data_IF_892757411649
#
_entry.id   IF_892757411649
#
_cell.length_a   1.000
_cell.length_b   1.000
_cell.length_c   1.000
_cell.angle_alpha   90.00
_cell.angle_beta   90.00
_cell.angle_gamma   90.00
#
_symmetry.space_group_name_H-M   'P 1'
#
loop_
_entity.id
_entity.type
_entity.pdbx_description
1 polymer ?
#
# COMPACT_ATOMS: atom_id res chain seq x y z
N UNK A 1 -21.60 0.38 -15.22
CA UNK A 1 -22.01 -1.50 -14.66
C UNK A 1 -23.35 -0.35 -14.40
N UNK A 2 -24.75 -1.39 -15.13
CA UNK A 2 -25.69 -0.99 -14.71
C UNK A 2 -26.26 -0.96 -13.36
N UNK A 3 -27.35 -0.28 -12.82
CA UNK A 3 -27.79 -0.26 -11.34
C UNK A 3 -28.92 -1.64 -11.45
N UNK A 4 -28.45 -1.83 -9.82
CA UNK A 4 -29.31 -3.23 -9.37
C UNK A 4 -30.46 -3.07 -9.89
N UNK A 5 -31.07 -4.38 -10.57
CA UNK A 5 -32.43 -4.42 -11.00
C UNK A 5 -32.85 -4.17 -12.34
N UNK A 6 -31.51 -3.72 -13.23
CA UNK A 6 -31.87 -2.78 -14.45
C UNK A 6 -31.21 -3.90 -15.57
N UNK A 7 -31.96 -4.23 -16.57
CA UNK A 7 -31.37 -5.07 -17.69
C UNK A 7 -31.31 -4.38 -18.52
N UNK A 8 -30.44 -4.50 -19.94
CA UNK A 8 -30.38 -4.01 -20.94
C UNK A 8 -31.36 -4.18 -22.10
N UNK A 9 -31.53 -3.38 -23.48
CA UNK A 9 -33.05 -3.28 -24.19
C UNK A 9 -31.40 -3.49 -25.47
N UNK A 10 -31.99 -4.18 -26.30
CA UNK A 10 -31.65 -4.60 -27.67
C UNK A 10 -32.00 -3.19 -28.43
N UNK A 11 -32.63 -3.05 -28.28
CA UNK A 11 -32.70 -1.30 -29.39
C UNK A 11 -32.08 -0.17 -28.06
N UNK A 12 -31.82 -0.18 -27.11
CA UNK A 12 -30.77 0.89 -26.58
C UNK A 12 -31.58 1.23 -25.19
N UNK A 13 -31.14 1.67 -23.87
CA UNK A 13 -31.66 1.79 -22.79
C UNK A 13 -31.79 0.32 -22.15
N UNK A 14 -32.89 0.33 -21.05
CA UNK A 14 -33.03 -0.52 -20.26
C UNK A 14 -34.23 -0.57 -18.95
N UNK A 15 -34.77 -2.09 -18.58
CA UNK A 15 -35.70 -1.87 -17.98
C UNK A 15 -35.60 -2.02 -16.44
N UNK A 16 -35.70 -1.48 -15.45
CA UNK A 16 -35.66 -1.41 -13.91
C UNK A 16 -36.77 -1.52 -13.32
N UNK A 17 -36.63 -2.73 -12.38
CA UNK A 17 -37.90 -2.76 -11.38
C UNK A 17 -37.47 -1.78 -10.37
N UNK A 18 -38.19 -1.25 -10.17
CA UNK A 18 -37.59 -0.05 -9.25
C UNK A 18 -39.13 0.20 -7.95
N UNK A 19 -38.68 0.17 -6.73
CA UNK A 19 -39.92 0.13 -5.19
C UNK A 19 -39.81 1.60 -5.33
N UNK A 20 -40.95 1.81 -5.22
CA UNK A 20 -41.39 3.18 -4.92
C UNK A 20 -42.59 2.92 -3.74
N UNK A 21 -42.37 2.32 -3.08
CA UNK A 21 -42.93 2.32 -1.67
C UNK A 21 -44.68 1.71 -1.83
N UNK A 22 -44.87 1.67 -2.89
CA UNK A 22 -46.43 0.52 -3.72
C UNK A 22 -46.49 -0.51 -3.88
N UNK A 23 -45.05 -1.28 -3.92
CA UNK A 23 -44.61 -2.20 -5.07
C UNK A 23 -44.08 -2.45 -5.69
N UNK A 24 -43.29 -2.94 -6.30
CA UNK A 24 -42.33 -3.53 -7.47
C UNK A 24 -43.12 -2.89 -8.67
N UNK A 25 -42.55 -2.11 -9.12
CA UNK A 25 -42.58 -0.95 -10.73
C UNK A 25 -41.92 -1.39 -11.39
N UNK A 26 -42.22 -1.75 -12.54
CA UNK A 26 -41.31 -1.96 -13.90
C UNK A 26 -41.21 -0.75 -15.06
N UNK A 27 -39.56 -0.47 -14.94
CA UNK A 27 -39.72 1.07 -15.62
C UNK A 27 -38.48 1.07 -16.36
N UNK A 28 -39.24 1.73 -17.70
CA UNK A 28 -38.39 1.50 -18.92
C UNK A 28 -37.33 2.92 -19.26
N UNK A 29 -36.50 2.35 -19.08
CA UNK A 29 -36.05 3.69 -20.06
C UNK A 29 -35.13 3.57 -21.43
N UNK A 30 -35.30 5.02 -21.76
CA UNK A 30 -35.06 4.54 -23.48
C UNK A 30 -33.30 5.05 -23.67
N UNK A 31 -32.89 5.38 -22.49
CA UNK A 31 -31.43 5.98 -22.92
C UNK A 31 -30.54 4.50 -21.45
N UNK A 32 -29.01 4.49 -21.73
CA UNK A 32 -28.25 3.73 -21.35
C UNK A 32 -27.49 4.96 -20.42
N UNK A 33 -27.59 5.58 -20.35
CA UNK A 33 -27.42 6.93 -19.22
C UNK A 33 -28.38 6.94 -17.90
N UNK A 34 -29.27 6.58 -17.90
CA UNK A 34 -30.33 6.76 -16.72
C UNK A 34 -30.64 5.39 -15.97
N UNK A 35 -29.85 4.69 -16.23
CA UNK A 35 -30.07 2.94 -15.50
C UNK A 35 -28.49 2.63 -14.88
N UNK A 36 -27.40 3.34 -15.93
CA UNK A 36 -25.76 3.36 -15.47
C UNK A 36 -25.67 3.59 -13.75
N UNK A 37 -25.05 3.14 -13.40
CA UNK A 37 -24.55 3.30 -11.73
C UNK A 37 -23.96 4.80 -12.37
N UNK A 38 -24.04 5.80 -11.15
CA UNK A 38 -22.93 6.72 -11.33
C UNK A 38 -21.24 6.47 -11.65
N UNK A 39 -20.23 7.48 -11.66
CA UNK A 39 -18.94 7.04 -11.35
C UNK A 39 -18.78 7.01 -10.11
N UNK A 40 -19.59 8.07 -9.07
CA UNK A 40 -19.44 7.67 -7.79
C UNK A 40 -19.67 6.25 -7.08
N UNK A 41 -21.13 6.14 -7.41
CA UNK A 41 -21.19 4.90 -6.99
C UNK A 41 -20.57 3.71 -7.65
N UNK A 42 -20.10 3.48 -8.28
CA UNK A 42 -19.19 2.45 -9.00
C UNK A 42 -17.75 2.69 -8.26
N UNK A 43 -17.34 3.76 -7.58
CA UNK A 43 -15.59 4.36 -7.06
C UNK A 43 -16.17 3.53 -5.73
N UNK A 44 -17.27 4.26 -5.14
CA UNK A 44 -17.59 3.36 -3.77
C UNK A 44 -17.41 2.10 -3.69
N UNK A 45 -18.61 1.88 -4.48
CA UNK A 45 -18.59 0.05 -4.56
C UNK A 45 -17.15 -0.93 -4.66
N UNK A 46 -16.43 -0.05 -6.00
CA UNK A 46 -14.99 -0.65 -5.62
C UNK A 46 -14.20 -0.52 -4.27
N UNK A 47 -13.97 0.73 -4.31
CA UNK A 47 -13.06 0.49 -3.16
C UNK A 47 -13.60 -0.18 -1.75
N UNK A 48 -15.13 -0.09 -1.26
CA UNK A 48 -15.48 -0.89 -0.25
C UNK A 48 -15.07 -2.46 -0.60
N UNK A 49 -15.16 -3.60 -1.89
CA UNK A 49 -15.19 -4.68 -2.52
C UNK A 49 -13.49 -4.46 -2.40
N UNK A 50 -12.45 -3.61 -2.19
CA UNK A 50 -11.24 -3.99 -2.38
C UNK A 50 -10.67 -3.68 -1.19
N UNK A 51 -11.11 -3.10 -0.03
CA UNK A 51 -11.00 -2.96 1.23
C UNK A 51 -11.41 -3.99 1.97
N UNK A 52 -12.65 -5.08 1.57
CA UNK A 52 -13.07 -5.99 2.19
C UNK A 52 -11.96 -7.16 1.88
N UNK A 53 -11.56 -7.49 0.53
CA UNK A 53 -10.70 -7.96 -0.07
C UNK A 53 -9.15 -7.67 0.53
N UNK A 54 -8.77 -6.46 0.79
CA UNK A 54 -7.73 -6.02 2.20
C UNK A 54 -7.60 -6.83 3.02
N UNK A 55 -8.27 -6.74 4.18
CA UNK A 55 -9.21 -7.36 5.22
C UNK A 55 -8.99 -8.91 5.61
N UNK A 56 -9.61 -9.31 4.17
CA UNK A 56 -9.90 -10.90 3.94
C UNK A 56 -8.34 -11.40 4.18
N UNK A 57 -7.53 -10.76 3.09
CA UNK A 57 -6.29 -11.24 2.97
C UNK A 57 -5.05 -10.94 3.86
N UNK A 58 -4.94 -9.93 4.20
CA UNK A 58 -3.77 -9.29 5.01
C UNK A 58 -4.88 -8.69 6.56
N UNK A 59 -5.90 -8.78 6.85
CA UNK A 59 -6.46 -8.43 8.18
C UNK A 59 -5.91 -9.06 9.36
N UNK A 60 -5.39 -10.19 9.26
CA UNK A 60 -5.09 -10.90 10.75
C UNK A 60 -3.30 -11.25 10.21
N UNK A 61 -2.76 -10.59 9.73
CA UNK A 61 -1.38 -10.33 9.69
C UNK A 61 -1.22 -9.47 11.49
N UNK A 62 0.14 -10.38 11.82
CA UNK A 62 0.99 -9.52 12.88
C UNK A 62 0.98 -8.54 13.18
N UNK A 63 0.99 -7.71 14.09
CA UNK A 63 1.54 -6.16 14.22
C UNK A 63 2.49 -5.95 13.90
N UNK A 64 3.10 -4.69 13.06
CA UNK A 64 4.41 -4.18 12.14
C UNK A 64 4.70 -5.82 11.15
N UNK A 65 3.80 -5.96 10.44
CA UNK A 65 4.16 -6.85 9.45
C UNK A 65 2.97 -6.24 7.99
N UNK A 66 4.38 -6.09 7.29
CA UNK A 66 3.57 -5.67 5.97
C UNK A 66 3.80 -6.59 4.42
N UNK A 67 3.12 -6.71 4.02
CA UNK A 67 2.48 -7.99 2.86
C UNK A 67 4.03 -7.63 1.79
N UNK A 68 4.13 -8.73 0.73
CA UNK A 68 5.09 -8.30 -0.25
C UNK A 68 4.28 -8.41 -1.73
N UNK A 69 5.04 -8.24 -2.95
CA UNK A 69 4.05 -8.80 -4.10
C UNK A 69 4.22 -9.95 -4.57
N UNK A 70 5.84 -10.20 -4.06
CA UNK A 70 6.05 -11.69 -4.20
C UNK A 70 5.35 -12.53 -3.40
N UNK A 71 4.56 -12.20 -2.88
CA UNK A 71 4.25 -13.32 -1.41
C UNK A 71 5.21 -13.19 -0.25
N UNK A 72 4.14 -13.92 1.02
CA UNK A 72 4.73 -13.24 2.57
C UNK A 72 4.92 -12.22 2.73
N UNK A 73 5.28 -11.82 3.86
CA UNK A 73 5.50 -10.17 4.79
C UNK A 73 7.01 -9.79 5.31
N UNK A 74 7.18 -8.78 5.58
CA UNK A 74 8.18 -7.97 6.13
C UNK A 74 7.56 -7.47 7.23
N UNK A 75 8.55 -8.44 8.72
CA UNK A 75 7.46 -7.53 9.67
C UNK A 75 9.06 -7.03 10.88
N UNK A 76 8.80 -5.78 11.31
CA UNK A 76 9.48 -4.88 12.31
C UNK A 76 9.15 -5.99 13.50
N UNK A 77 10.57 -7.14 14.00
CA UNK A 77 10.54 -7.44 15.56
C UNK A 77 11.47 -7.02 16.08
N UNK A 78 11.56 -7.09 17.53
CA UNK A 78 12.52 -7.22 18.50
C UNK A 78 13.14 -7.76 18.84
N UNK A 79 14.66 -8.18 18.44
CA UNK A 79 15.42 -8.89 19.13
C UNK A 79 15.66 -9.32 20.57
N UNK A 80 16.47 -10.24 21.11
CA UNK A 80 16.53 -10.80 22.28
C UNK A 80 16.95 -9.56 22.86
N UNK A 81 17.80 -8.04 22.66
CA UNK A 81 18.01 -7.30 23.10
C UNK A 81 17.39 -5.74 22.83
N UNK A 82 16.71 -5.80 22.39
CA UNK A 82 15.07 -4.87 22.06
C UNK A 82 15.35 -4.36 20.71
N UNK A 83 16.13 -4.51 20.23
CA UNK A 83 16.29 -3.95 18.96
C UNK A 83 15.18 -3.96 17.93
N UNK A 84 15.16 -3.11 16.91
CA UNK A 84 14.20 -3.58 15.88
C UNK A 84 14.72 -4.21 14.97
N UNK A 85 14.72 -5.72 14.58
CA UNK A 85 15.34 -6.34 13.74
C UNK A 85 14.47 -6.52 12.44
N UNK A 86 14.17 -6.29 11.23
CA UNK A 86 13.75 -6.68 9.73
C UNK A 86 13.50 -7.79 9.46
N UNK A 87 12.42 -8.60 9.88
CA UNK A 87 12.51 -10.18 9.53
C UNK A 87 11.85 -10.25 8.17
N UNK A 88 12.23 -10.98 7.22
CA UNK A 88 11.18 -11.82 6.00
C UNK A 88 11.07 -12.83 5.29
N UNK A 89 9.31 -13.24 5.47
CA UNK A 89 9.18 -14.23 5.34
C UNK A 89 8.45 -14.37 3.62
N UNK A 90 8.60 -15.60 3.34
CA UNK A 90 7.93 -15.69 2.42
C UNK A 90 6.50 -16.59 2.37
N UNK A 91 6.39 -17.25 2.99
CA UNK A 91 5.12 -17.91 3.40
C UNK A 91 4.04 -16.79 3.79
N UNK A 92 2.76 -16.41 3.46
CA UNK A 92 1.68 -15.29 4.24
C UNK A 92 1.30 -16.01 5.77
N UNK A 93 1.27 -17.70 5.88
CA UNK A 93 0.88 -18.23 7.07
C UNK A 93 2.03 -17.72 8.05
N UNK A 94 3.06 -17.56 7.64
CA UNK A 94 3.97 -17.07 8.80
C UNK A 94 3.98 -15.45 9.38
N UNK A 95 2.92 -14.78 8.60
CA UNK A 95 2.86 -13.01 8.83
C UNK A 95 1.85 -13.35 9.65
N UNK A 96 0.60 -14.16 9.87
CA UNK A 96 -0.37 -14.14 10.68
C UNK A 96 0.06 -14.29 12.03
N UNK A 97 -1.00 -13.88 12.91
CA UNK A 97 -1.33 -13.88 13.97
C UNK A 97 -1.58 -15.54 14.36
N UNK A 98 -0.76 -16.15 14.91
CA UNK A 98 -1.73 -17.42 15.44
C UNK A 98 -1.93 -17.42 16.90
N UNK A 99 -3.38 -17.17 16.34
CA UNK A 99 -3.89 -17.40 17.76
C UNK A 99 -3.75 -18.58 18.56
N UNK A 100 -2.89 -18.62 19.35
CA UNK A 100 -2.79 -19.99 20.11
C UNK A 100 -3.74 -19.16 21.38
N UNK A 101 -4.98 -19.79 21.55
CA UNK A 101 -5.75 -20.40 21.88
C UNK A 101 -5.98 -19.27 23.30
N UNK A 102 -6.15 -17.81 23.67
CA UNK A 102 -5.76 -17.37 25.02
C UNK A 102 -7.58 -17.26 24.92
N UNK A 103 -8.74 -17.84 25.24
CA UNK A 103 -9.93 -17.55 25.94
C UNK A 103 -9.61 -17.17 26.94
N UNK A 104 -9.62 -15.85 27.35
CA UNK A 104 -9.71 -14.70 28.87
C UNK A 104 -11.15 -15.30 29.37
N UNK A 105 -10.73 -15.82 30.38
CA UNK A 105 -11.72 -16.40 31.68
C UNK A 105 -11.30 -16.84 32.63
N UNK A 106 -10.37 -16.28 33.13
CA UNK A 106 -9.39 -17.19 34.49
C UNK A 106 -9.23 -16.33 35.29
N UNK A 107 -9.26 -15.97 36.52
CA UNK A 107 -8.63 -14.81 37.51
C UNK A 107 -7.90 -14.66 37.80
N UNK A 108 -6.86 -13.27 38.15
CA UNK A 108 -5.42 -13.59 38.16
C UNK A 108 -5.56 -13.66 40.08
N UNK A 109 -4.34 -14.16 40.56
CA UNK A 109 -4.37 -14.44 41.88
C UNK A 109 -2.78 -13.19 41.86
N UNK A 110 -3.69 -12.52 43.27
CA UNK A 110 -2.46 -11.25 43.41
C UNK A 110 -1.64 -12.11 44.63
N UNK A 111 -0.59 -11.76 44.87
CA UNK A 111 0.37 -11.93 46.34
C UNK A 111 1.84 -12.60 46.61
N UNK A 112 2.94 -11.48 46.48
CA UNK A 112 3.99 -11.49 47.32
C UNK A 112 4.98 -12.87 47.70
N UNK A 113 6.50 -12.92 47.18
CA UNK A 113 7.51 -13.38 48.19
C UNK A 113 8.12 -14.32 48.18
N UNK A 114 9.09 -14.14 47.31
CA UNK A 114 10.77 -15.20 48.01
C UNK A 114 10.99 -16.58 47.77
N UNK A 115 12.05 -16.97 47.25
CA UNK A 115 12.97 -18.37 47.79
C UNK A 115 12.46 -19.55 47.23
N UNK A 116 13.40 -20.42 46.14
CA UNK A 116 14.22 -20.89 46.58
C UNK A 116 15.02 -21.64 45.06
N UNK A 117 16.19 -21.69 45.00
CA UNK A 117 16.94 -22.57 43.79
C UNK A 117 16.88 -23.78 44.30
N UNK A 118 16.01 -24.69 43.07
CA UNK A 118 16.61 -26.28 42.94
C UNK A 118 17.34 -26.29 41.37
N UNK A 119 17.93 -26.83 40.56
CA UNK A 119 18.51 -27.10 39.84
C UNK A 119 17.83 -28.58 39.56
N UNK A 120 17.92 -29.13 38.46
CA UNK A 120 17.56 -30.49 38.24
C UNK A 120 16.98 -30.73 36.39
N UNK A 121 18.52 -31.50 35.81
CA UNK A 121 18.39 -31.64 34.55
C UNK A 121 17.66 -32.41 34.03
N UNK A 122 17.01 -32.46 33.00
CA UNK A 122 16.78 -33.31 32.48
C UNK A 122 17.33 -33.31 30.59
N UNK A 123 17.92 -34.13 30.25
CA UNK A 123 18.55 -34.58 29.03
C UNK A 123 17.91 -35.44 28.22
N UNK A 124 17.50 -33.89 26.96
CA UNK A 124 17.17 -34.59 25.46
C UNK A 124 18.06 -34.39 24.32
N UNK A 125 18.79 -35.21 23.86
CA UNK A 125 18.98 -34.96 22.41
C UNK A 125 18.53 -35.00 21.62
N UNK A 126 18.53 -34.55 20.73
CA UNK A 126 18.26 -34.22 19.91
C UNK A 126 19.58 -33.45 18.30
N UNK A 127 20.13 -34.65 17.80
CA UNK A 127 21.65 -34.66 17.21
C UNK A 127 21.46 -33.40 15.74
N UNK A 128 22.71 -32.35 16.31
CA UNK A 128 23.03 -31.63 15.25
C UNK A 128 23.08 -32.61 13.76
N UNK A 129 22.31 -32.71 13.23
CA UNK A 129 22.78 -33.45 11.51
C UNK A 129 23.08 -32.15 10.91
N UNK A 130 24.57 -31.82 10.62
CA UNK A 130 25.30 -31.25 9.69
C UNK A 130 24.93 -31.85 8.03
N UNK A 131 24.33 -31.69 7.64
CA UNK A 131 23.86 -32.04 5.83
C UNK A 131 25.29 -31.75 5.15
N UNK A 132 25.76 -32.89 4.29
CA UNK A 132 27.04 -32.63 3.93
C UNK A 132 26.75 -31.85 2.72
N UNK A 133 26.99 -30.95 1.79
CA UNK A 133 27.57 -30.41 0.50
C UNK A 133 27.53 -31.60 -0.65
N UNK A 134 26.05 -31.78 -1.05
CA UNK A 134 26.02 -32.75 -2.24
C UNK A 134 26.39 -31.85 -3.48
N UNK A 135 27.48 -32.04 -4.09
CA UNK A 135 28.57 -31.37 -5.23
C UNK A 135 27.66 -32.54 -6.27
N UNK A 136 26.48 -32.01 -6.66
CA UNK A 136 25.65 -32.67 -7.71
C UNK A 136 25.34 -31.85 -8.80
N UNK A 137 26.49 -30.80 -9.58
CA UNK A 137 25.55 -30.43 -10.64
C UNK A 137 25.13 -30.90 -12.05
N UNK A 138 23.76 -31.55 -11.46
CA UNK A 138 23.45 -32.01 -12.93
C UNK A 138 23.18 -30.63 -13.68
N UNK A 139 23.54 -30.59 -14.76
CA UNK A 139 23.48 -28.79 -15.80
C UNK A 139 21.97 -29.25 -16.07
N UNK A 140 20.88 -28.87 -15.44
CA UNK A 140 19.80 -27.97 -15.97
C UNK A 140 20.27 -26.57 -16.80
N UNK A 141 20.21 -27.40 -18.16
CA UNK A 141 19.83 -26.23 -19.19
C UNK A 141 19.11 -25.15 -18.96
N UNK A 142 20.12 -24.21 -18.47
CA UNK A 142 19.40 -22.80 -18.18
C UNK A 142 18.50 -22.58 -19.89
N UNK A 143 17.18 -23.06 -19.97
CA UNK A 143 16.67 -22.52 -20.62
C UNK A 143 16.96 -21.09 -20.91
N UNK A 144 17.41 -20.67 -22.18
CA UNK A 144 17.44 -19.33 -22.13
C UNK A 144 16.52 -18.20 -22.15
N UNK A 145 16.04 -17.60 -21.26
CA UNK A 145 15.13 -17.19 -20.79
C UNK A 145 15.11 -15.99 -22.73
N UNK A 146 14.40 -16.46 -23.52
CA UNK A 146 14.77 -15.76 -24.36
C UNK A 146 14.46 -13.93 -24.25
N UNK A 147 15.26 -13.25 -24.37
CA UNK A 147 15.06 -12.07 -23.64
C UNK A 147 13.73 -11.56 -24.30
N UNK A 148 12.72 -10.82 -23.14
CA UNK A 148 11.07 -10.83 -23.31
C UNK A 148 11.60 -10.15 -25.23
N UNK A 149 10.58 -10.74 -26.03
CA UNK A 149 10.65 -9.42 -27.82
C UNK A 149 10.33 -8.20 -27.28
N UNK A 150 11.05 -7.72 -27.66
CA UNK A 150 10.98 -5.61 -27.66
C UNK A 150 10.15 -5.45 -28.33
N UNK A 151 9.36 -5.89 -29.22
CA UNK A 151 8.10 -5.41 -29.84
C UNK A 151 6.84 -6.26 -29.48
N UNK A 152 6.76 -6.81 -28.21
CA UNK A 152 5.24 -7.13 -28.26
C UNK A 152 4.33 -5.63 -27.81
N UNK A 153 3.76 -4.43 -28.42
CA UNK A 153 3.25 -3.30 -28.49
C UNK A 153 1.69 -3.91 -27.71
N UNK A 154 2.12 -3.64 -26.24
CA UNK A 154 0.77 -4.38 -25.60
C UNK A 154 0.73 -2.40 -24.97
N UNK A 155 -1.11 -2.35 -25.48
CA UNK A 155 -1.98 -1.13 -25.21
C UNK A 155 -1.53 -1.00 -24.10
N UNK A 156 -2.07 -1.69 -23.21
CA UNK A 156 -2.44 -1.47 -21.81
C UNK A 156 -1.22 -0.72 -21.31
N UNK A 157 0.12 -1.30 -21.50
CA UNK A 157 2.16 -1.11 -21.25
C UNK A 157 1.99 0.44 -21.86
N UNK A 158 1.39 0.70 -23.14
CA UNK A 158 1.60 2.18 -23.58
C UNK A 158 1.14 3.04 -23.25
N UNK A 159 -0.65 2.55 -22.81
CA UNK A 159 -1.46 3.52 -21.95
C UNK A 159 -1.03 4.18 -20.80
N UNK A 160 -0.34 2.86 -19.85
CA UNK A 160 0.14 3.66 -18.76
C UNK A 160 1.55 4.58 -18.86
N UNK A 161 2.61 4.10 -19.54
CA UNK A 161 3.67 4.89 -19.70
C UNK A 161 3.12 6.41 -20.34
N UNK A 162 2.25 6.17 -21.47
CA UNK A 162 1.63 7.63 -21.52
C UNK A 162 1.05 8.55 -20.26
N UNK A 163 0.34 7.57 -19.02
CA UNK A 163 -0.47 8.24 -18.16
C UNK A 163 0.84 8.90 -17.64
N UNK A 164 1.62 7.98 -16.76
CA UNK A 164 2.88 7.82 -16.28
C UNK A 164 3.73 9.55 -16.73
N UNK A 165 3.89 9.63 -17.94
CA UNK A 165 4.58 10.62 -18.61
C UNK A 165 3.61 11.80 -18.47
N UNK A 166 2.29 12.10 -18.30
CA UNK A 166 1.57 12.81 -18.43
C UNK A 166 1.33 13.26 -16.73
N UNK A 167 1.55 12.67 -15.54
CA UNK A 167 1.52 13.43 -14.42
C UNK A 167 3.26 13.81 -14.24
N UNK A 168 4.08 12.87 -14.67
CA UNK A 168 5.98 13.36 -14.71
C UNK A 168 5.41 15.08 -15.09
N UNK A 169 4.65 15.34 -16.42
CA UNK A 169 4.94 16.68 -16.89
C UNK A 169 4.10 17.81 -16.15
N UNK A 170 2.98 17.44 -15.68
CA UNK A 170 2.12 18.02 -14.51
C UNK A 170 2.90 18.13 -13.30
N UNK A 171 3.76 17.36 -12.85
CA UNK A 171 4.69 17.43 -11.86
C UNK A 171 5.75 18.77 -12.02
N UNK A 172 6.48 18.66 -12.91
CA UNK A 172 7.45 19.31 -13.25
C UNK A 172 7.08 20.95 -13.57
N UNK A 173 5.68 20.75 -14.68
CA UNK A 173 5.17 21.86 -14.42
C UNK A 173 4.93 22.92 -12.90
N UNK A 174 4.24 21.66 -12.06
CA UNK A 174 4.33 22.82 -10.61
C UNK A 174 5.38 22.74 -10.34
N UNK A 175 6.97 21.98 -10.35
CA UNK A 175 7.90 22.27 -9.77
C UNK A 175 8.66 23.71 -10.52
N UNK A 176 8.26 24.10 -11.52
CA UNK A 176 9.02 24.68 -12.39
C UNK A 176 8.70 26.19 -11.49
N UNK A 177 10.43 26.50 -11.67
CA UNK A 177 10.77 28.02 -10.92
C UNK A 177 10.28 27.96 -9.18
N UNK A 178 9.90 26.76 -8.66
CA UNK A 178 9.79 26.81 -7.23
C UNK A 178 11.61 26.88 -6.48
N UNK A 179 11.59 27.58 -5.69
CA UNK A 179 13.03 27.61 -4.90
C UNK A 179 12.95 26.24 -4.16
N UNK A 180 14.57 26.07 -4.39
CA UNK A 180 15.11 24.45 -3.39
C UNK A 180 14.63 24.44 -2.40
N UNK A 181 13.83 23.19 -2.25
CA UNK A 181 13.30 22.83 -0.51
C UNK A 181 12.27 24.23 -0.41
N UNK A 182 11.26 24.32 -1.59
CA UNK A 182 9.94 24.56 -1.32
C UNK A 182 9.38 23.75 -2.28
N UNK A 183 7.86 23.49 -1.60
CA UNK A 183 6.66 22.27 -2.10
C UNK A 183 5.66 22.66 -2.39
N UNK A 184 4.67 22.62 -3.92
CA UNK A 184 3.67 22.96 -4.24
C UNK A 184 2.68 22.79 -3.20
N UNK A 185 1.34 23.76 -3.07
CA UNK A 185 0.78 23.28 -2.26
C UNK A 185 -0.74 24.12 -2.79
N UNK A 186 -2.35 23.68 -2.73
CA UNK A 186 -3.21 23.93 -3.68
C UNK A 186 -3.41 26.14 -2.83
N UNK A 187 -2.63 26.02 -2.37
CA UNK A 187 -2.57 27.51 -1.58
C UNK A 187 -1.31 27.99 -1.29
N UNK A 188 -0.31 28.18 -2.33
CA UNK A 188 1.23 28.78 -2.11
C UNK A 188 2.09 27.48 -2.03
N UNK A 189 2.78 27.74 -1.10
CA UNK A 189 3.68 26.68 -0.90
C UNK A 189 3.98 26.50 0.76
N UNK A 190 5.02 25.56 0.99
CA UNK A 190 5.53 25.03 2.30
C UNK A 190 7.06 25.29 1.71
N UNK A 191 8.07 25.46 2.02
CA UNK A 191 9.56 25.80 2.50
C UNK A 191 10.45 25.49 3.44
N UNK A 192 11.32 24.98 3.26
CA UNK A 192 12.39 24.80 4.30
C UNK A 192 13.01 25.93 4.45
N UNK A 193 13.17 26.79 5.51
CA UNK A 193 13.98 27.68 6.10
C UNK A 193 15.00 27.59 6.58
N UNK A 194 15.27 26.57 7.23
CA UNK A 194 16.30 25.88 8.09
C UNK A 194 16.20 24.49 8.73
N UNK A 195 17.50 24.36 9.44
CA UNK A 195 16.82 22.98 10.24
C UNK A 195 17.37 23.62 11.28
N UNK A 196 16.69 22.88 12.56
CA UNK A 196 17.00 23.06 14.24
C UNK A 196 18.15 22.42 14.46
N UNK A 197 18.98 22.48 15.75
CA UNK A 197 19.84 21.67 16.09
C UNK A 197 20.04 20.41 16.61
N UNK A 198 18.89 19.99 16.46
CA UNK A 198 18.61 18.71 16.87
C UNK A 198 18.47 18.21 14.77
N UNK A 199 18.94 18.97 13.45
CA UNK A 199 18.55 18.25 12.41
C UNK A 199 17.14 18.17 12.23
N UNK A 200 15.65 18.49 12.59
CA UNK A 200 14.22 18.78 12.10
C UNK A 200 14.49 19.78 11.43
N UNK A 201 13.82 19.83 10.59
CA UNK A 201 13.41 21.00 9.03
C UNK A 201 12.51 21.81 9.86
N UNK A 202 13.12 23.09 9.76
CA UNK A 202 12.24 24.37 10.41
C UNK A 202 11.59 24.60 8.83
N UNK A 203 10.39 24.26 8.64
CA UNK A 203 9.77 24.82 7.71
C UNK A 203 8.48 25.91 7.89
N UNK A 204 8.12 26.91 6.76
CA UNK A 204 7.21 27.84 6.70
C UNK A 204 6.47 28.06 5.09
N UNK A 205 4.96 28.26 5.82
CA UNK A 205 3.91 27.90 5.05
C UNK A 205 3.94 29.65 4.39
N UNK A 206 3.99 29.34 2.85
CA UNK A 206 3.65 30.87 2.42
C UNK A 206 2.81 30.67 1.69
N UNK A 207 1.72 31.64 1.12
CA UNK A 207 0.42 31.65 0.68
C UNK A 207 0.04 32.28 -0.90
N UNK A 208 1.38 32.96 -1.35
CA UNK A 208 1.41 33.17 -2.65
C UNK A 208 2.06 32.12 -3.69
N UNK A 209 1.96 31.88 -4.63
CA UNK A 209 3.42 31.12 -5.46
C UNK A 209 3.97 32.01 -5.87
N UNK A 210 4.12 33.28 -6.04
CA UNK A 210 5.47 34.04 -6.07
C UNK A 210 6.85 34.05 -5.15
N UNK A 211 5.73 34.20 -4.05
CA UNK A 211 6.84 34.26 -2.71
C UNK A 211 7.66 32.79 -2.29
N UNK A 212 7.03 31.96 -3.48
CA UNK A 212 7.67 30.58 -3.61
C UNK A 212 8.88 29.85 -4.49
N UNK A 213 9.12 31.31 -5.39
CA UNK A 213 9.59 31.09 -6.58
C UNK A 213 10.65 32.08 -6.86
N UNK A 214 11.85 32.04 -7.44
CA UNK A 214 13.13 32.47 -7.84
C UNK A 214 12.66 33.99 -8.53
N UNK A 215 12.81 34.84 -7.75
CA UNK A 215 12.60 36.64 -8.46
C UNK A 215 14.00 36.38 -9.41
N UNK A 216 14.00 37.26 -10.96
CA UNK A 216 14.94 37.13 -11.74
C UNK A 216 15.93 37.65 -11.25
N UNK A 217 16.84 37.39 -10.63
CA UNK A 217 18.16 38.23 -9.80
C UNK A 217 18.37 37.94 -8.79
N UNK A 218 17.43 37.28 -8.11
CA UNK A 218 17.19 36.89 -6.42
C UNK A 218 18.65 36.08 -6.29
N UNK A 219 19.23 36.38 -5.07
CA UNK A 219 20.59 35.47 -4.39
C UNK A 219 19.65 34.96 -3.26
N UNK A 220 19.98 33.52 -2.77
CA UNK A 220 19.98 33.09 -2.04
C UNK A 220 19.76 31.80 -1.51
N UNK A 221 19.22 31.35 0.02
CA UNK A 221 19.38 29.36 -0.06
C UNK A 221 18.27 29.07 -1.14
N UNK A 222 17.90 28.42 -1.85
CA UNK A 222 17.32 27.52 -2.97
C UNK A 222 16.97 28.52 -4.42
N UNK A 223 17.83 29.22 -4.70
CA UNK A 223 17.87 30.05 -5.47
C UNK A 223 19.01 30.02 -6.28
N UNK A 224 19.31 29.04 -7.61
CA UNK A 224 20.64 28.98 -8.45
C UNK A 224 21.31 30.26 -8.42
N UNK A 225 22.76 30.09 -8.00
CA UNK A 225 23.20 31.20 -8.60
C UNK A 225 23.73 31.52 -10.39
N UNK A 226 23.93 32.42 -11.11
CA UNK A 226 23.86 32.41 -12.16
C UNK A 226 25.21 32.31 -12.12
#
# INVERSE_FOLDING_TARGET
MLQDNCFPKPSGGCKCNVDLGHGEEVVEYGTDAQCRKSVESQTAEHKKELNQEIKEKFGDFKENCFPKPSGGCKCNEKDALGNEVVTAYNNPSECRIVSLGYNSAVPVPHIDLCVHFQRSKRDVAVGTQRQPVNANQQQQKYRQRDPPSQNVRDPVRERAQANYAAVLDELHNKFKGLKEGCFPRPKGCLCVIGKTAEGRDITERRMKDADCKCKEGERGPGCPAA
#
